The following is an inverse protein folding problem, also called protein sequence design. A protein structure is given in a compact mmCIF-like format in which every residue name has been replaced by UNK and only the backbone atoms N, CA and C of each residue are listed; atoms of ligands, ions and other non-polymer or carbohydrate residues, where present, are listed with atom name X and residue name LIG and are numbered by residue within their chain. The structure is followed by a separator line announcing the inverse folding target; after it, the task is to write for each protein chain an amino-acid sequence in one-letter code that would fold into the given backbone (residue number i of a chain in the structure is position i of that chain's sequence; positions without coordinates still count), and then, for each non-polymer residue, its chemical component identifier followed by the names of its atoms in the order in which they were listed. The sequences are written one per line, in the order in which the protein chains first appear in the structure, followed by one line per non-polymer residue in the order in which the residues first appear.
data_IF_170398745930
#
_entry.id   IF_170398745930
#
_cell.length_a   1.000
_cell.length_b   1.000
_cell.length_c   1.000
_cell.angle_alpha   90.00
_cell.angle_beta   90.00
_cell.angle_gamma   90.00
#
_symmetry.space_group_name_H-M   'P 1'
#
loop_
_entity.id
_entity.type
_entity.pdbx_description
1 polymer ?
#
# COMPACT_ATOMS: atom_id res chain seq x y z
N UNK A 1 -5.50 2.58 -11.93
CA UNK A 1 -7.14 1.82 -12.31
C UNK A 1 -7.07 0.32 -12.29
N UNK A 2 -6.41 -0.03 -13.95
CA UNK A 2 -5.87 -1.56 -13.27
C UNK A 2 -5.72 -2.45 -12.58
N UNK A 3 -4.36 -2.10 -11.73
CA UNK A 3 -4.40 -2.89 -10.42
C UNK A 3 -4.70 -2.62 -9.71
N UNK A 4 -5.78 -1.18 -9.72
CA UNK A 4 -6.50 -1.56 -8.43
C UNK A 4 -8.25 -1.88 -8.76
N UNK A 5 -8.38 -2.19 -10.50
CA UNK A 5 -9.79 -3.19 -10.48
C UNK A 5 -9.22 -4.75 -10.24
N UNK A 6 -8.19 -4.95 -10.10
CA UNK A 6 -7.47 -6.17 -9.39
C UNK A 6 -7.33 -6.12 -8.26
N UNK A 7 -6.91 -5.60 -7.55
CA UNK A 7 -6.71 -5.36 -6.04
C UNK A 7 -7.75 -5.07 -5.26
N UNK A 8 -8.54 -4.43 -5.61
CA UNK A 8 -9.75 -3.60 -4.98
C UNK A 8 -11.03 -4.28 -5.57
N UNK A 9 -11.15 -4.95 -6.61
CA UNK A 9 -12.53 -5.00 -7.11
C UNK A 9 -12.83 -4.10 -8.08
N UNK A 10 -12.70 -2.78 -8.05
CA UNK A 10 -13.57 -1.51 -8.28
C UNK A 10 -12.46 -0.62 -9.31
N UNK A 11 -12.79 -0.28 -10.45
CA UNK A 11 -12.13 1.03 -10.97
C UNK A 11 -12.63 1.94 -10.07
N UNK A 12 -11.64 2.79 -10.52
CA UNK A 12 -12.18 3.91 -9.62
C UNK A 12 -12.12 5.26 -10.83
N UNK A 13 -13.17 6.28 -10.30
CA UNK A 13 -13.25 7.69 -11.49
C UNK A 13 -11.97 8.03 -11.30
N UNK A 14 -11.84 9.00 -12.55
CA UNK A 14 -10.72 9.74 -12.29
C UNK A 14 -10.43 11.15 -11.52
N UNK A 15 -11.83 11.47 -11.15
CA UNK A 15 -11.79 12.19 -10.22
C UNK A 15 -12.30 11.91 -8.67
N UNK A 16 -12.22 10.92 -8.58
CA UNK A 16 -12.15 10.36 -7.17
C UNK A 16 -11.29 10.50 -6.12
N UNK A 17 -11.38 11.34 -5.45
CA UNK A 17 -10.98 12.21 -4.67
C UNK A 17 -9.34 10.96 -3.35
N UNK A 18 -10.01 10.00 -3.29
CA UNK A 18 -9.45 9.07 -2.92
C UNK A 18 -8.14 8.26 -3.50
N UNK A 19 -8.55 8.27 -4.51
CA UNK A 19 -8.08 7.77 -5.98
C UNK A 19 -6.78 8.46 -6.09
N UNK A 20 -7.20 9.86 -6.31
CA UNK A 20 -6.37 10.83 -6.32
C UNK A 20 -5.50 11.21 -5.57
N UNK A 21 -5.69 10.87 -3.97
CA UNK A 21 -4.58 11.23 -3.23
C UNK A 21 -3.79 9.94 -3.32
N UNK A 22 -4.50 8.62 -3.50
CA UNK A 22 -3.77 7.70 -3.39
C UNK A 22 -2.46 7.97 -4.54
N UNK A 23 -2.67 8.37 -5.69
CA UNK A 23 -1.41 8.45 -7.47
C UNK A 23 -0.88 9.51 -6.62
N UNK A 24 -1.50 10.44 -5.81
CA UNK A 24 -0.19 11.67 -5.50
C UNK A 24 0.79 10.98 -4.68
N UNK A 25 0.25 10.64 -3.74
CA UNK A 25 1.34 9.61 -2.54
C UNK A 25 2.44 8.55 -3.40
N UNK A 26 1.65 8.02 -4.05
CA UNK A 26 2.40 6.73 -5.13
C UNK A 26 3.50 7.58 -6.24
N UNK A 27 2.68 8.90 -6.64
CA UNK A 27 4.07 9.77 -7.77
C UNK A 27 5.06 10.43 -6.70
N UNK A 28 4.61 11.22 -5.29
CA UNK A 28 5.56 11.28 -4.77
C UNK A 28 6.58 10.90 -3.56
N UNK A 29 6.22 9.09 -3.44
CA UNK A 29 7.38 8.28 -3.00
C UNK A 29 8.35 7.58 -3.98
N UNK A 30 7.86 8.14 -5.18
CA UNK A 30 8.82 7.68 -6.38
C UNK A 30 9.71 8.68 -6.81
N UNK A 31 9.19 9.98 -6.43
CA UNK A 31 10.21 11.08 -6.58
C UNK A 31 11.14 11.17 -5.38
N UNK A 32 10.76 10.70 -4.43
CA UNK A 32 11.68 10.87 -3.25
C UNK A 32 12.40 9.34 -3.48
N UNK A 33 12.36 8.57 -3.33
CA UNK A 33 13.24 7.55 -3.55
C UNK A 33 14.37 7.89 -4.40
N UNK A 34 13.97 8.45 -5.80
CA UNK A 34 14.82 8.77 -7.04
C UNK A 34 15.23 10.16 -6.58
N UNK A 35 15.80 10.66 -5.32
CA UNK A 35 16.26 11.51 -5.17
C UNK A 35 17.54 11.05 -4.61
N UNK A 36 19.22 11.91 -4.92
CA UNK A 36 20.65 11.47 -4.72
C UNK A 36 20.73 11.28 -2.81
N UNK A 37 19.87 12.17 -2.37
CA UNK A 37 19.72 11.76 -0.90
C UNK A 37 19.62 10.42 -0.58
N UNK A 38 17.85 9.52 -1.08
CA UNK A 38 17.45 8.50 -0.89
C UNK A 38 18.63 7.20 -1.17
N UNK A 39 19.61 7.66 -2.41
CA UNK A 39 20.65 6.61 -3.20
C UNK A 39 21.91 6.45 -2.26
N UNK A 40 21.91 7.86 -1.24
CA UNK A 40 23.33 8.14 -0.34
C UNK A 40 22.23 7.05 0.61
N UNK A 41 21.07 7.33 1.29
CA UNK A 41 20.00 6.34 2.35
C UNK A 41 20.56 5.14 2.40
N UNK A 42 20.64 4.53 0.62
CA UNK A 42 20.45 3.16 0.44
C UNK A 42 21.58 2.65 0.53
N UNK A 43 22.74 3.50 0.54
CA UNK A 43 24.18 3.07 0.61
C UNK A 43 24.93 3.10 2.16
N UNK A 44 24.25 4.00 2.71
CA UNK A 44 24.99 4.25 4.42
C UNK A 44 23.89 4.24 5.47
N UNK A 45 22.66 3.35 5.31
CA UNK A 45 21.67 3.14 5.65
C UNK A 45 21.87 2.75 7.34
N UNK A 46 22.94 1.99 7.38
CA UNK A 46 23.57 1.58 8.88
C UNK A 46 23.75 2.67 9.88
N UNK A 47 24.30 3.95 9.13
CA UNK A 47 24.79 5.23 9.77
C UNK A 47 23.83 5.90 10.07
N UNK A 48 22.97 6.59 8.62
CA UNK A 48 22.15 7.51 8.06
C UNK A 48 20.87 7.23 9.23
N UNK A 49 20.60 6.43 9.36
CA UNK A 49 18.94 5.84 9.89
C UNK A 49 18.68 6.52 11.07
N UNK A 50 19.47 6.98 11.94
CA UNK A 50 20.30 7.49 13.53
C UNK A 50 19.95 9.21 13.16
N UNK A 51 20.19 9.65 11.71
CA UNK A 51 20.22 10.91 11.67
C UNK A 51 18.83 11.41 11.19
N UNK A 52 18.52 12.60 11.69
CA UNK A 52 17.18 13.97 11.25
C UNK A 52 18.01 13.86 9.48
N UNK A 53 16.71 13.02 8.17
CA UNK A 53 16.66 14.06 7.22
C UNK A 53 15.97 13.60 6.13
N UNK A 54 15.82 13.76 5.27
CA UNK A 54 15.03 13.40 4.31
C UNK A 54 14.55 12.12 3.54
N UNK A 55 15.31 11.33 4.57
CA UNK A 55 15.06 9.50 3.96
C UNK A 55 13.76 9.22 5.32
N UNK A 56 13.69 10.36 5.92
CA UNK A 56 11.88 9.72 6.96
C UNK A 56 10.93 10.13 6.31
N UNK A 57 10.73 10.83 4.92
CA UNK A 57 9.95 11.33 4.22
C UNK A 57 8.83 10.02 3.63
N UNK A 58 9.91 9.29 3.04
CA UNK A 58 9.21 7.63 2.92
C UNK A 58 8.87 6.71 3.46
N UNK A 59 8.80 6.41 4.69
CA UNK A 59 8.65 6.02 5.70
C UNK A 59 7.22 6.60 5.87
N UNK A 60 6.63 8.10 5.83
CA UNK A 60 5.51 8.97 6.63
C UNK A 60 4.72 8.87 5.32
N UNK A 61 5.07 8.79 3.89
CA UNK A 61 4.30 8.42 2.68
C UNK A 61 4.03 7.22 2.68
N UNK A 62 4.74 6.22 3.10
CA UNK A 62 4.26 4.27 3.15
C UNK A 62 3.43 4.11 4.31
N UNK A 63 3.32 5.09 4.95
CA UNK A 63 2.26 4.83 6.29
C UNK A 63 0.97 5.08 5.72
N UNK A 64 1.28 6.33 5.25
CA UNK A 64 -0.32 6.82 4.67
C UNK A 64 -1.00 5.82 3.93
N UNK A 65 -0.16 5.31 2.77
CA UNK A 65 -0.73 4.29 1.74
C UNK A 65 -1.23 3.20 2.49
N UNK A 66 -0.22 2.73 3.51
CA UNK A 66 -0.56 1.30 3.89
C UNK A 66 -1.88 1.63 4.92
N UNK A 67 -1.98 2.66 5.35
CA UNK A 67 -3.70 3.26 6.05
C UNK A 67 -4.82 3.11 5.41
N UNK A 68 -4.75 3.62 3.93
CA UNK A 68 -5.20 3.65 3.31
C UNK A 68 -6.02 2.21 2.49
N UNK A 69 -5.16 1.38 2.27
CA UNK A 69 -4.65 -0.06 2.17
C UNK A 69 -5.51 -0.55 3.19
N UNK A 70 -5.23 -0.72 4.11
CA UNK A 70 -5.72 -0.91 5.64
C UNK A 70 -7.04 -0.62 5.86
N UNK A 71 -7.46 0.26 5.25
CA UNK A 71 -8.90 0.84 5.69
C UNK A 71 -9.76 0.35 4.87
N UNK A 72 -9.66 0.11 3.49
CA UNK A 72 -10.04 -1.35 2.55
C UNK A 72 -9.75 -2.87 2.82
N UNK A 73 -8.96 -3.45 3.35
CA UNK A 73 -8.88 -4.57 3.74
C UNK A 73 -9.72 -4.88 4.84
N UNK A 74 -10.03 -4.01 6.05
CA UNK A 74 -11.03 -3.93 6.77
C UNK A 74 -12.88 -4.19 6.48
N UNK A 75 -12.78 -3.11 5.58
CA UNK A 75 -14.14 -3.31 4.78
C UNK A 75 -14.04 -4.75 3.78
N UNK A 76 -13.22 -5.09 3.15
CA UNK A 76 -13.82 -6.66 2.56
C UNK A 76 -13.75 -7.87 3.80
N UNK A 77 -13.03 -7.09 4.28
CA UNK A 77 -13.07 -8.34 5.54
C UNK A 77 -14.73 -8.83 6.25
N UNK A 78 -15.08 -7.35 6.25
CA UNK A 78 -16.59 -7.02 7.33
C UNK A 78 -17.31 -7.86 6.23
N UNK A 79 -17.37 -7.82 4.89
CA UNK A 79 -18.69 -8.01 3.74
C UNK A 79 -17.53 -9.13 2.64
N UNK A 80 -17.08 -10.16 3.32
CA UNK A 80 -15.97 -11.32 2.74
C UNK A 80 -17.34 -12.41 2.77
N UNK A 81 -17.48 -12.98 1.50
CA UNK A 81 -17.95 -13.71 0.92
C UNK A 81 -17.29 -15.24 0.74
N UNK A 82 -17.18 -16.12 1.43
CA UNK A 82 -15.99 -17.42 1.02
C UNK A 82 -15.69 -18.34 -0.11
N UNK A 83 -17.27 -17.99 -0.82
CA UNK A 83 -18.03 -18.91 -2.13
C UNK A 83 -17.40 -17.81 -3.07
N UNK A 84 -17.32 -16.73 -2.83
CA UNK A 84 -17.62 -15.71 -4.00
C UNK A 84 -16.29 -14.71 -3.91
N UNK A 85 -15.69 -14.95 -3.71
CA UNK A 85 -14.11 -14.03 -3.94
C UNK A 85 -14.27 -12.88 -4.66
N UNK A 86 -14.05 -11.52 -4.58
CA UNK A 86 -14.81 -10.33 -5.06
C UNK A 86 -13.15 -9.87 -6.14
N UNK A 87 -12.01 -10.00 -4.99
CA UNK A 87 -10.76 -9.46 -5.72
C UNK A 87 -10.10 -10.08 -4.85
N UNK A 88 -8.22 -9.53 -4.98
CA UNK A 88 -7.62 -10.00 -4.77
C UNK A 88 -7.25 -10.19 -3.38
N UNK A 89 -8.00 -8.76 -2.17
CA UNK A 89 -7.85 -9.10 -0.91
C UNK A 89 -8.96 -9.93 -0.78
N UNK A 90 -10.04 -10.17 -0.85
CA UNK A 90 -10.56 -11.51 -0.50
C UNK A 90 -10.17 -12.66 -1.08
N UNK A 91 -9.51 -12.74 -2.10
CA UNK A 91 -8.55 -14.08 -1.82
C UNK A 91 -6.95 -14.29 -1.13
N UNK A 92 -6.95 -13.14 -1.18
CA UNK A 92 -5.57 -13.10 0.02
C UNK A 92 -6.21 -13.53 1.55
N UNK A 93 -7.23 -13.03 1.68
CA UNK A 93 -7.66 -13.00 3.43
C UNK A 93 -8.15 -14.49 3.52
N UNK A 94 -8.63 -15.25 2.42
CA UNK A 94 -9.61 -16.61 2.78
C UNK A 94 -7.85 -17.66 2.34
N UNK A 95 -7.20 -17.19 1.85
CA UNK A 95 -5.82 -17.68 1.81
C UNK A 95 -4.80 -17.72 3.37
N UNK A 96 -5.21 -16.69 3.85
CA UNK A 96 -4.53 -16.32 5.04
C UNK A 96 -4.88 -17.41 6.48
N UNK A 97 -6.62 -17.60 5.84
CA UNK A 97 -7.53 -18.17 6.97
C UNK A 97 -7.02 -20.07 6.92
N UNK A 98 -6.86 -20.23 5.77
CA UNK A 98 -6.71 -21.68 5.03
C UNK A 98 -4.76 -21.81 5.82
N UNK A 99 -4.44 -20.92 5.58
CA UNK A 99 -2.85 -20.88 6.15
C UNK A 99 -2.47 -21.14 7.92
N UNK A 100 -3.55 -20.44 8.32
CA UNK A 100 -3.94 -20.31 9.56
C UNK A 100 -4.16 -21.77 10.47
N UNK A 101 -5.31 -22.32 10.04
CA UNK A 101 -5.71 -23.67 10.12
C UNK A 101 -5.37 -24.51 9.72
N UNK A 102 -3.85 -24.87 8.86
CA UNK A 102 -3.03 -25.94 8.27
C UNK A 102 -1.71 -25.74 9.71
N UNK A 103 -1.56 -27.04 10.47
CA UNK A 103 -0.53 -27.02 11.49
C UNK A 103 0.84 -26.80 10.95
#
# INVERSE_FOLDING_TARGET
NIICSIVFGRRFDYRDEEFLELLRMMNESFREISTPWSQLYDLAESVLQYLPGPHLKIPRLLAKMRSFIARRVKGNAQSLEPDHPRDFIDCFLLQMEKVSREP
#
